data_IF_081461226002
#
_entry.id   IF_081461226002
#
_cell.length_a   1.000
_cell.length_b   1.000
_cell.length_c   1.000
_cell.angle_alpha   90.00
_cell.angle_beta   90.00
_cell.angle_gamma   90.00
#
_symmetry.space_group_name_H-M   'P 1'
#
loop_
_entity.id
_entity.type
_entity.pdbx_description
1 polymer ?
#
# COMPACT_ATOMS: atom_id res chain seq x y z
N UNK A 1 15.20 -15.12 4.87
CA UNK A 1 14.87 -13.83 6.35
C UNK A 1 13.17 -14.61 7.09
N UNK A 2 12.59 -14.02 8.22
CA UNK A 2 11.74 -14.31 8.64
C UNK A 2 10.36 -13.71 7.90
N UNK A 3 9.28 -15.46 7.90
CA UNK A 3 7.95 -14.70 7.24
C UNK A 3 7.34 -14.20 8.15
N UNK A 4 7.40 -13.78 9.66
CA UNK A 4 6.94 -13.04 10.91
C UNK A 4 6.89 -11.62 10.77
N UNK A 5 5.28 -11.18 10.36
CA UNK A 5 5.65 -9.63 10.01
C UNK A 5 5.81 -8.58 10.88
N UNK A 6 6.81 -7.50 10.90
CA UNK A 6 7.13 -7.23 11.49
C UNK A 6 6.13 -5.90 11.78
N UNK A 7 6.33 -4.74 13.21
CA UNK A 7 5.27 -3.93 13.00
C UNK A 7 6.79 -2.41 12.88
N UNK A 8 6.55 -1.46 12.41
CA UNK A 8 7.65 -0.31 12.58
C UNK A 8 6.17 0.95 12.27
N UNK A 9 6.79 2.07 13.35
CA UNK A 9 6.12 2.93 13.69
C UNK A 9 6.81 4.35 14.01
N UNK A 10 6.07 5.85 13.72
CA UNK A 10 6.98 6.66 13.61
C UNK A 10 7.29 7.12 14.93
N UNK A 11 6.68 6.78 15.51
CA UNK A 11 7.43 6.84 17.10
C UNK A 11 8.47 6.51 17.54
N UNK A 12 9.12 5.39 16.88
CA UNK A 12 10.29 4.55 16.92
C UNK A 12 11.41 5.25 17.13
N UNK A 13 12.45 4.88 17.82
CA UNK A 13 14.01 5.89 17.54
C UNK A 13 14.35 5.75 16.21
N UNK A 14 14.50 6.97 15.65
CA UNK A 14 15.48 7.01 14.40
C UNK A 14 14.36 6.52 13.23
N UNK A 15 13.09 6.43 13.51
CA UNK A 15 12.00 6.03 12.23
C UNK A 15 12.63 8.04 11.89
N UNK A 16 11.65 7.26 9.93
CA UNK A 16 12.08 8.61 9.34
C UNK A 16 10.93 9.40 9.15
N UNK A 17 11.05 10.72 9.08
CA UNK A 17 10.06 11.80 9.05
C UNK A 17 8.93 11.45 7.73
N UNK A 18 7.91 11.27 7.52
CA UNK A 18 6.56 11.41 6.80
C UNK A 18 6.43 13.07 6.37
N UNK A 19 6.21 13.75 5.50
CA UNK A 19 6.02 14.88 5.49
C UNK A 19 4.74 15.02 3.83
N UNK A 20 4.34 15.98 3.87
CA UNK A 20 3.51 16.76 2.62
C UNK A 20 4.51 17.23 1.30
N UNK A 21 5.68 17.09 1.70
CA UNK A 21 6.92 17.11 0.16
C UNK A 21 6.87 16.22 -0.47
N UNK A 22 8.05 16.19 -1.78
CA UNK A 22 7.57 15.77 -2.84
C UNK A 22 9.38 14.33 -2.04
N UNK A 23 9.30 13.11 -2.36
CA UNK A 23 9.95 12.21 -1.97
C UNK A 23 9.61 11.73 -0.48
N UNK A 24 9.30 12.18 0.29
CA UNK A 24 9.09 11.29 1.58
C UNK A 24 8.58 10.47 1.65
N UNK A 25 7.46 10.22 0.94
CA UNK A 25 7.01 8.57 0.69
C UNK A 25 8.05 7.39 -0.20
N UNK A 26 8.63 8.00 -0.44
CA UNK A 26 9.54 7.38 -1.42
C UNK A 26 11.30 7.55 -0.20
N UNK A 27 11.77 7.97 0.50
CA UNK A 27 12.68 7.82 1.78
C UNK A 27 12.11 6.47 2.51
N UNK A 28 10.93 6.79 2.87
CA UNK A 28 9.75 6.21 3.98
C UNK A 28 9.83 4.83 3.67
N UNK A 29 9.38 4.87 2.12
CA UNK A 29 9.46 2.92 1.91
C UNK A 29 10.78 2.82 1.68
N UNK A 30 11.64 3.29 0.96
CA UNK A 30 13.36 3.35 1.20
C UNK A 30 14.01 2.26 2.74
N UNK A 31 13.39 3.16 3.66
CA UNK A 31 13.83 2.62 5.23
C UNK A 31 13.21 1.43 5.90
N UNK A 32 11.79 1.62 5.61
CA UNK A 32 10.95 0.30 5.66
C UNK A 32 10.76 -1.06 5.06
N UNK A 33 11.06 -0.73 3.65
CA UNK A 33 11.36 -1.89 3.08
C UNK A 33 12.49 -2.70 2.76
N UNK A 34 13.85 -1.54 2.37
CA UNK A 34 15.51 -2.29 2.07
C UNK A 34 16.61 -1.94 3.40
N UNK A 35 16.30 -0.70 3.59
CA UNK A 35 17.87 -0.55 4.76
C UNK A 35 17.48 -0.62 5.81
N UNK A 36 16.11 -0.28 6.21
CA UNK A 36 16.00 -0.39 8.09
C UNK A 36 16.46 1.36 8.66
N UNK A 37 15.96 0.91 10.08
CA UNK A 37 15.95 2.23 10.32
C UNK A 37 16.52 2.27 12.07
N UNK A 38 17.13 3.53 12.67
CA UNK A 38 17.89 3.51 14.26
C UNK A 38 18.96 3.05 13.98
N UNK A 39 19.41 2.72 15.53
CA UNK A 39 20.57 2.36 15.73
C UNK A 39 21.19 1.50 17.12
N UNK A 40 22.44 0.72 17.02
CA UNK A 40 22.32 -0.30 18.30
C UNK A 40 21.43 -1.18 18.33
N UNK A 41 20.81 -1.43 19.79
CA UNK A 41 20.32 -2.12 20.41
C UNK A 41 18.45 -1.83 19.35
N UNK A 42 18.37 -0.46 19.69
CA UNK A 42 16.86 0.20 18.64
C UNK A 42 16.87 0.01 17.07
N UNK A 43 17.93 -0.68 16.57
CA UNK A 43 17.49 -0.94 15.00
C UNK A 43 16.75 -1.86 14.94
N UNK A 44 15.94 -1.27 13.75
CA UNK A 44 15.00 -2.31 13.12
C UNK A 44 15.42 -2.49 11.56
N UNK A 45 15.54 -3.59 11.16
CA UNK A 45 16.10 -3.83 9.82
C UNK A 45 14.67 -3.48 8.96
N UNK A 46 14.95 -3.50 7.60
CA UNK A 46 13.84 -3.44 7.06
C UNK A 46 13.48 -4.90 6.27
N UNK A 47 12.27 -4.71 5.91
CA UNK A 47 10.95 -5.68 5.78
C UNK A 47 11.58 -7.21 4.59
N UNK A 48 12.61 -6.86 3.75
CA UNK A 48 13.85 -7.52 2.93
C UNK A 48 13.59 -7.68 1.61
N UNK A 49 12.70 -6.44 1.30
CA UNK A 49 12.56 -5.99 -0.07
C UNK A 49 14.15 -5.36 -0.65
N UNK A 50 14.09 -5.60 -1.85
CA UNK A 50 15.36 -4.73 -2.65
C UNK A 50 14.54 -3.68 -3.60
N UNK A 51 15.93 -2.58 -3.83
CA UNK A 51 15.77 -1.28 -4.26
C UNK A 51 16.32 -1.56 -5.78
N UNK A 52 15.06 -1.85 -6.40
CA UNK A 52 16.10 -2.45 -8.17
C UNK A 52 16.67 -1.15 -8.89
N UNK A 53 15.61 -0.07 -9.14
CA UNK A 53 16.13 1.26 -9.70
C UNK A 53 15.50 2.50 -8.65
N UNK A 54 16.50 3.75 -8.98
CA UNK A 54 15.97 4.85 -7.88
C UNK A 54 16.45 6.12 -9.10
N UNK A 55 15.08 6.99 -8.55
CA UNK A 55 15.25 7.98 -9.36
C UNK A 55 15.41 9.36 -8.29
N UNK A 56 14.93 10.97 -8.85
CA UNK A 56 14.76 11.72 -8.56
C UNK A 56 13.75 11.81 -7.05
N UNK A 57 12.59 11.33 -7.49
CA UNK A 57 11.46 11.02 -6.60
C UNK A 57 10.73 9.91 -6.64
N UNK A 58 11.81 8.77 -7.72
CA UNK A 58 10.53 8.24 -8.15
C UNK A 58 11.77 6.78 -7.48
N UNK A 59 11.15 5.51 -7.03
CA UNK A 59 12.03 4.47 -6.50
C UNK A 59 10.61 2.87 -7.25
N UNK A 60 11.76 1.89 -7.42
CA UNK A 60 11.17 0.67 -7.77
C UNK A 60 11.65 -0.20 -6.75
N UNK A 61 10.92 -0.95 -5.96
CA UNK A 61 10.88 -1.91 -5.03
C UNK A 61 10.67 -3.26 -5.39
N UNK A 62 11.52 -4.26 -5.20
CA UNK A 62 10.94 -5.98 -5.53
C UNK A 62 10.85 -6.44 -4.58
N UNK A 63 9.71 -7.04 -4.38
CA UNK A 63 9.55 -8.01 -3.32
C UNK A 63 10.41 -9.39 -3.59
N UNK A 64 10.19 -10.24 -2.37
CA UNK A 64 11.30 -11.35 -2.34
C UNK A 64 11.24 -12.52 -3.44
N UNK A 65 11.93 -12.53 -4.35
CA UNK A 65 11.70 -13.33 -5.64
C UNK A 65 11.84 -15.04 -5.08
N UNK A 66 12.43 -15.62 -3.92
CA UNK A 66 12.08 -16.90 -3.07
C UNK A 66 10.86 -17.24 -2.73
N UNK A 67 10.82 -16.21 -1.91
CA UNK A 67 9.37 -16.32 -1.13
C UNK A 67 8.26 -15.76 -1.48
N UNK A 68 8.35 -14.62 -2.24
CA UNK A 68 7.07 -14.36 -2.72
C UNK A 68 7.41 -14.67 -4.69
N UNK A 69 6.59 -13.51 -5.31
CA UNK A 69 6.40 -13.30 -6.60
C UNK A 69 7.62 -12.89 -7.40
N UNK A 70 8.50 -12.03 -6.49
CA UNK A 70 9.26 -10.99 -7.05
C UNK A 70 8.77 -9.59 -7.97
N UNK A 71 7.65 -9.83 -7.63
CA UNK A 71 7.19 -8.64 -8.38
C UNK A 71 7.43 -7.16 -8.41
N UNK A 72 7.69 -6.10 -9.30
CA UNK A 72 8.07 -5.03 -8.77
C UNK A 72 6.98 -3.78 -8.48
N UNK A 73 7.13 -2.89 -7.46
CA UNK A 73 6.59 -1.95 -6.75
C UNK A 73 7.06 -0.77 -7.04
N UNK A 74 6.64 0.39 -8.28
CA UNK A 74 7.13 1.23 -8.94
C UNK A 74 6.26 2.73 -7.73
N UNK A 75 6.50 3.37 -7.45
CA UNK A 75 6.23 4.31 -6.58
C UNK A 75 7.05 6.02 -6.78
N UNK A 76 5.99 6.40 -7.41
CA UNK A 76 6.36 7.77 -7.83
C UNK A 76 5.85 8.80 -6.92
N UNK A 77 6.94 9.61 -6.25
CA UNK A 77 7.10 10.38 -5.40
C UNK A 77 6.72 11.74 -5.25
N UNK A 78 6.97 12.36 -7.17
CA UNK A 78 6.81 13.36 -7.66
C UNK A 78 5.96 14.45 -6.86
N UNK A 79 4.59 14.07 -6.90
CA UNK A 79 3.87 15.14 -6.20
C UNK A 79 4.07 15.27 -4.88
N UNK A 80 3.45 16.98 -4.86
CA UNK A 80 3.35 17.16 -2.96
C UNK A 80 2.45 16.48 -2.44
N UNK A 81 2.01 15.96 -1.35
CA UNK A 81 0.74 15.48 -0.80
C UNK A 81 0.48 14.01 -1.10
N UNK A 82 0.88 13.64 -1.93
CA UNK A 82 0.68 12.20 -2.82
C UNK A 82 1.22 11.58 -3.66
N UNK A 83 1.12 10.31 -3.81
CA UNK A 83 2.44 9.42 -4.76
C UNK A 83 1.36 8.34 -5.42
N UNK A 84 1.71 8.26 -6.14
CA UNK A 84 1.48 7.28 -7.63
C UNK A 84 2.25 5.74 -7.30
N UNK A 85 1.72 4.84 -7.05
CA UNK A 85 1.90 3.36 -6.85
C UNK A 85 1.61 2.46 -8.25
N UNK A 86 2.13 1.83 -8.59
CA UNK A 86 2.34 0.63 -9.45
C UNK A 86 2.74 -0.68 -9.63
N UNK A 87 2.02 -1.56 -9.27
CA UNK A 87 3.11 -3.14 -9.50
C UNK A 87 3.60 -3.32 -10.96
N UNK A 88 4.31 -3.98 -11.51
CA UNK A 88 5.22 -4.63 -12.60
C UNK A 88 5.45 -6.03 -12.25
N UNK A 89 5.23 -7.14 -13.10
CA UNK A 89 5.75 -8.24 -13.41
C UNK A 89 7.67 -8.31 -12.96
N UNK A 90 7.66 -7.45 -14.53
CA UNK A 90 8.67 -7.27 -15.04
C UNK A 90 9.31 -5.78 -15.06
N UNK A 91 10.69 -5.02 -14.96
CA UNK A 91 10.65 -3.78 -15.08
C UNK A 91 12.21 -4.03 -16.25
N UNK A 92 12.71 -3.37 -16.72
CA UNK A 92 13.48 -3.22 -17.36
C UNK A 92 14.69 -1.66 -17.37
N UNK A 93 13.83 -0.72 -16.51
CA UNK A 93 14.09 0.42 -16.35
C UNK A 93 12.98 1.06 -15.34
N UNK A 94 13.30 2.27 -14.78
CA UNK A 94 12.12 2.70 -13.68
C UNK A 94 10.88 3.06 -14.09
N UNK A 95 10.74 3.42 -15.65
CA UNK A 95 9.57 3.49 -16.62
C UNK A 95 9.02 2.52 -17.04
N UNK A 96 9.63 1.84 -17.68
CA UNK A 96 9.63 0.42 -18.10
C UNK A 96 9.38 -1.12 -17.75
N UNK A 97 8.07 -1.15 -17.98
CA UNK A 97 7.64 -2.76 -17.26
C UNK A 97 6.56 -3.37 -17.80
N UNK A 98 6.32 -4.43 -17.39
CA UNK A 98 5.18 -5.72 -18.18
C UNK A 98 4.21 -5.53 -16.96
N UNK A 99 3.12 -6.06 -17.55
CA UNK A 99 1.88 -6.75 -16.28
C UNK A 99 1.15 -5.65 -15.86
N UNK A 100 1.57 -4.42 -15.73
CA UNK A 100 0.87 -3.39 -14.67
C UNK A 100 -0.42 -3.83 -13.99
N UNK A 101 -0.36 -3.55 -12.70
CA UNK A 101 -1.24 -3.85 -11.98
C UNK A 101 -1.34 -2.13 -10.54
N UNK A 102 -2.35 -1.25 -10.93
CA UNK A 102 -3.46 -1.39 -11.88
C UNK A 102 -2.96 -1.46 -13.41
N UNK A 103 -3.91 -2.14 -14.58
CA UNK A 103 -3.05 -2.06 -16.04
C UNK A 103 -3.71 -0.32 -16.01
N UNK A 104 -3.02 -0.06 -17.43
CA UNK A 104 -3.15 1.10 -17.76
C UNK A 104 -4.33 1.62 -18.41
N UNK A 105 -5.22 0.53 -18.99
CA UNK A 105 -6.64 0.79 -19.48
C UNK A 105 -6.99 1.39 -18.13
N UNK A 106 -7.39 0.51 -17.09
CA UNK A 106 -7.68 0.49 -15.58
C UNK A 106 -8.05 2.57 -14.79
N UNK A 107 -6.48 2.63 -15.37
CA UNK A 107 -5.83 3.59 -14.39
C UNK A 107 -4.58 4.38 -14.91
N UNK A 108 -5.34 5.31 -15.67
CA UNK A 108 -3.93 5.54 -16.43
C UNK A 108 -2.72 6.10 -15.44
N UNK A 109 -2.84 6.85 -14.64
CA UNK A 109 -1.93 7.44 -13.82
C UNK A 109 -1.62 6.51 -12.45
N UNK A 110 -2.40 5.19 -12.32
CA UNK A 110 -2.18 4.46 -11.27
C UNK A 110 -2.78 4.38 -10.13
N UNK A 111 -2.13 3.86 -8.83
CA UNK A 111 -3.07 3.77 -7.40
C UNK A 111 -2.42 5.21 -6.63
N UNK A 112 -3.33 6.62 -6.57
CA UNK A 112 -2.47 7.23 -5.47
C UNK A 112 -3.07 7.35 -3.99
N UNK A 113 -1.79 7.06 -3.77
CA UNK A 113 -1.72 6.91 -1.88
C UNK A 113 -1.58 8.36 -1.23
N UNK A 114 -2.17 8.57 0.06
CA UNK A 114 -1.81 10.18 -0.18
C UNK A 114 -0.92 9.94 1.20
N UNK A 115 0.14 11.09 1.36
CA UNK A 115 0.63 10.99 2.66
C UNK A 115 0.23 12.23 3.16
N UNK A 116 -0.25 13.49 2.90
CA UNK A 116 -0.44 14.48 3.75
C UNK A 116 -1.60 15.64 3.16
N UNK A 117 -2.99 15.94 4.15
CA UNK A 117 -3.75 16.77 3.90
C UNK A 117 -3.47 18.29 3.56
N UNK A 118 -1.59 18.85 3.80
CA UNK A 118 -1.19 19.66 3.21
C UNK A 118 0.34 19.31 2.81
N UNK A 119 0.42 20.15 1.79
CA UNK A 119 2.00 20.19 1.16
C UNK A 119 2.94 21.07 2.08
N UNK A 120 2.91 20.49 3.40
CA UNK A 120 4.16 21.13 4.13
C UNK A 120 5.48 20.09 4.37
N UNK A 121 6.09 20.47 5.29
CA UNK A 121 7.37 19.66 6.02
C UNK A 121 6.71 19.21 7.43
N UNK A 122 5.71 19.57 7.78
CA UNK A 122 5.09 18.94 8.99
C UNK A 122 5.19 17.50 9.17
N UNK A 123 5.50 17.07 10.34
CA UNK A 123 5.35 15.44 10.45
C UNK A 123 3.84 14.75 10.60
N UNK A 124 3.88 13.87 9.56
CA UNK A 124 2.85 13.21 9.77
C UNK A 124 2.84 11.28 10.45
N UNK A 125 2.30 11.57 11.04
CA UNK A 125 2.23 10.03 11.65
C UNK A 125 1.92 8.82 10.76
N UNK A 126 2.55 7.62 11.24
CA UNK A 126 2.11 6.44 10.68
C UNK A 126 3.04 4.87 10.80
N UNK A 127 2.18 4.20 10.95
CA UNK A 127 2.41 2.92 11.20
C UNK A 127 2.65 1.95 9.86
N UNK A 128 3.58 1.09 10.03
CA UNK A 128 3.44 0.16 9.08
C UNK A 128 3.82 -1.54 9.30
N UNK A 129 3.15 -2.39 8.95
CA UNK A 129 3.22 -3.99 9.07
C UNK A 129 3.32 -4.69 8.37
N UNK A 130 4.49 -5.51 8.01
CA UNK A 130 4.80 -6.21 6.88
C UNK A 130 6.27 -7.31 7.43
N UNK A 131 6.18 -8.06 6.22
CA UNK A 131 7.22 -8.64 5.42
C UNK A 131 7.56 -8.38 4.28
N UNK A 132 8.24 -9.37 3.86
CA UNK A 132 9.24 -9.80 2.38
C UNK A 132 8.14 -10.28 1.51
N UNK A 133 7.10 -10.45 1.61
CA UNK A 133 5.63 -10.74 0.74
C UNK A 133 5.11 -9.65 0.36
N UNK A 134 4.45 -8.90 1.55
CA UNK A 134 3.80 -7.77 1.86
C UNK A 134 3.76 -7.15 2.80
N UNK A 135 3.53 -5.50 2.77
CA UNK A 135 3.33 -4.99 3.66
C UNK A 135 1.84 -3.88 3.83
N UNK A 136 1.59 -3.25 5.12
CA UNK A 136 0.21 -2.23 5.11
C UNK A 136 1.00 -1.15 5.84
N UNK A 137 0.52 -0.31 5.78
CA UNK A 137 0.74 1.36 5.43
C UNK A 137 -0.50 1.92 6.09
N UNK A 138 -0.44 2.52 7.20
CA UNK A 138 -1.64 3.24 8.14
C UNK A 138 -0.78 4.60 8.25
N UNK A 139 -1.29 5.96 7.37
CA UNK A 139 -0.70 7.30 7.57
C UNK A 139 -2.01 8.10 8.24
N UNK A 140 -1.60 8.98 9.16
CA UNK A 140 -2.27 10.04 9.54
C UNK A 140 -1.86 11.43 8.80
N UNK A 141 -3.32 11.60 7.31
CA UNK A 141 -2.67 13.01 6.42
C UNK A 141 -2.80 13.90 7.22
N UNK A 142 -3.85 13.73 8.62
CA UNK A 142 -4.33 15.42 8.61
C UNK A 142 -2.96 16.05 9.78
N UNK A 143 -2.08 14.72 10.40
CA UNK A 143 -1.57 15.24 11.70
C UNK A 143 -2.22 15.39 12.96
N UNK A 144 -2.98 15.29 13.12
CA UNK A 144 -4.40 15.47 14.26
C UNK A 144 -3.99 14.41 15.24
N UNK A 145 -2.77 13.64 15.23
CA UNK A 145 -2.87 12.43 15.77
C UNK A 145 -2.81 12.03 17.54
N UNK A 146 -4.10 12.19 17.62
CA UNK A 146 -4.65 11.82 19.24
C UNK A 146 -5.07 10.19 19.68
N UNK A 147 -5.24 9.32 18.29
CA UNK A 147 -5.77 8.20 18.71
C UNK A 147 -5.57 7.21 17.48
N UNK A 148 -4.91 6.37 17.44
CA UNK A 148 -4.72 4.97 16.49
C UNK A 148 -6.23 4.59 16.39
N UNK A 149 -6.73 4.46 15.28
CA UNK A 149 -7.55 3.95 14.65
C UNK A 149 -9.05 5.34 14.42
N UNK A 150 -8.37 6.68 14.68
CA UNK A 150 -9.28 7.71 13.94
C UNK A 150 -9.31 7.76 12.63
N UNK A 151 -11.06 8.01 12.15
CA UNK A 151 -10.94 8.19 10.64
C UNK A 151 -10.24 9.36 9.78
N UNK A 152 -9.10 9.55 10.03
CA UNK A 152 -8.36 10.26 9.24
C UNK A 152 -7.04 9.86 9.02
N UNK A 153 -6.90 8.06 9.11
CA UNK A 153 -5.39 7.30 9.03
C UNK A 153 -6.28 6.69 7.37
N UNK A 154 -4.89 6.82 6.40
CA UNK A 154 -5.18 6.20 5.13
C UNK A 154 -4.63 4.80 5.18
N UNK A 155 -5.16 3.62 5.25
CA UNK A 155 -4.32 2.88 5.30
C UNK A 155 -4.32 2.69 3.65
N UNK A 156 -3.12 1.37 3.67
CA UNK A 156 -2.40 1.41 2.00
C UNK A 156 -2.23 -0.17 2.05
N UNK A 157 -1.96 -0.85 1.18
CA UNK A 157 -1.34 -2.19 1.11
C UNK A 157 -0.73 -2.37 -0.01
N UNK A 158 0.28 -3.22 0.08
CA UNK A 158 1.03 -3.67 -1.41
C UNK A 158 1.57 -5.01 -1.26
N UNK A 159 1.65 -5.80 -2.02
CA UNK A 159 2.13 -6.97 -1.65
C UNK A 159 1.67 -8.62 -2.88
N UNK A 160 2.32 -9.53 -2.07
CA UNK A 160 1.37 -10.86 -2.79
C UNK A 160 0.39 -11.34 -1.34
N UNK A 161 -1.02 -11.42 -2.42
CA UNK A 161 -1.72 -12.08 -1.24
C UNK A 161 -1.45 -13.85 -1.86
N UNK A 162 -2.78 -14.58 -0.36
CA UNK A 162 -2.75 -15.79 -0.89
C UNK A 162 -3.86 -16.16 -2.05
N UNK A 163 -3.36 -16.73 -3.12
CA UNK A 163 -3.97 -17.02 -3.88
C UNK A 163 -5.16 -18.33 -4.05
N UNK A 164 -6.40 -18.28 -4.56
CA UNK A 164 -6.77 -19.32 -4.30
C UNK A 164 -6.86 -20.37 -5.77
N UNK A 165 -6.33 -19.69 -6.88
CA UNK A 165 -5.65 -20.36 -7.98
C UNK A 165 -4.64 -21.03 -7.45
N UNK A 166 -4.25 -22.71 -7.88
CA UNK A 166 -3.23 -23.26 -7.16
C UNK A 166 -2.44 -22.64 -8.36
N UNK A 167 -0.91 -22.29 -8.41
CA UNK A 167 0.07 -22.00 -9.33
C UNK A 167 -0.15 -20.83 -9.89
N UNK A 168 -1.30 -20.04 -9.41
CA UNK A 168 -1.25 -18.29 -9.87
C UNK A 168 -0.36 -17.63 -9.63
N UNK A 169 0.56 -17.50 -10.69
CA UNK A 169 2.08 -16.12 -10.58
C UNK A 169 1.75 -14.71 -10.69
N UNK A 170 0.36 -14.16 -10.67
CA UNK A 170 0.07 -13.01 -10.61
C UNK A 170 -0.80 -12.38 -9.28
N UNK A 171 -0.62 -13.13 -7.89
CA UNK A 171 -0.90 -12.68 -6.63
C UNK A 171 -0.71 -11.63 -6.03
N UNK A 172 -0.03 -10.38 -7.29
CA UNK A 172 0.50 -9.39 -6.40
C UNK A 172 -0.62 -8.45 -6.66
N UNK A 173 -1.22 -7.45 -5.42
CA UNK A 173 -1.92 -6.10 -5.05
C UNK A 173 -1.50 -5.22 -5.03
N UNK A 174 -2.15 -4.39 -5.38
CA UNK A 174 -1.42 -2.71 -4.83
C UNK A 174 -3.04 -1.98 -4.74
N UNK A 175 -2.99 -1.34 -3.56
CA UNK A 175 -4.27 -0.83 -2.80
C UNK A 175 -4.62 0.25 -3.46
N UNK A 176 -5.87 0.58 -3.96
CA UNK A 176 -6.60 2.00 -4.69
C UNK A 176 -7.23 2.31 -4.00
N UNK A 177 -7.66 3.75 -4.35
CA UNK A 177 -9.14 4.40 -3.89
C UNK A 177 -9.78 4.63 -5.02
N UNK A 178 -11.23 5.01 -5.25
CA UNK A 178 -12.20 4.60 -5.99
C UNK A 178 -12.22 5.85 -7.09
N UNK A 179 -11.80 7.19 -6.26
CA UNK A 179 -11.23 8.76 -7.13
C UNK A 179 -9.75 9.44 -7.51
N UNK A 180 -9.90 9.41 -8.28
CA UNK A 180 -8.23 9.78 -8.85
C UNK A 180 -7.49 11.21 -7.74
N UNK A 181 -9.28 12.53 -7.22
CA UNK A 181 -8.81 12.83 -6.56
C UNK A 181 -7.86 12.74 -5.61
N UNK A 182 -7.17 14.14 -4.64
CA UNK A 182 -6.27 14.30 -3.66
C UNK A 182 -7.16 14.58 -2.32
N UNK A 183 -7.02 13.59 -1.29
CA UNK A 183 -7.31 14.03 -0.34
C UNK A 183 -9.27 13.47 -0.14
N UNK A 184 -9.50 12.41 -1.14
CA UNK A 184 -10.82 12.23 -1.05
C UNK A 184 -10.49 11.17 0.20
N UNK A 185 -11.59 11.85 0.69
CA UNK A 185 -12.40 11.00 2.00
C UNK A 185 -13.10 9.42 1.49
N UNK A 186 -13.46 9.68 -0.13
CA UNK A 186 -14.13 8.38 -0.82
C UNK A 186 -13.05 7.44 -0.67
N UNK A 187 -13.01 6.98 0.31
CA UNK A 187 -11.70 5.30 0.27
C UNK A 187 -13.30 4.42 -0.54
N UNK A 188 -12.28 3.75 -1.87
CA UNK A 188 -12.52 2.33 -2.29
C UNK A 188 -12.56 1.61 -0.94
N UNK A 189 -14.03 0.82 -0.75
CA UNK A 189 -14.49 -0.02 0.51
C UNK A 189 -13.70 -0.66 1.21
N UNK A 190 -11.65 -0.39 1.21
CA UNK A 190 -11.30 -1.76 1.82
C UNK A 190 -10.89 -1.65 3.00
N UNK A 191 -10.87 -0.66 3.85
CA UNK A 191 -10.71 -0.56 5.23
C UNK A 191 -10.17 1.06 6.24
N UNK A 192 -11.91 1.31 6.39
CA UNK A 192 -12.23 2.24 7.29
C UNK A 192 -12.35 1.50 8.51
N UNK A 193 -11.57 2.03 9.26
CA UNK A 193 -12.01 2.17 10.79
C UNK A 193 -12.77 3.38 11.49
N UNK A 194 -14.25 2.98 11.57
CA UNK A 194 -15.09 3.81 11.75
C UNK A 194 -15.21 3.99 13.34
N UNK A 195 -15.12 4.48 13.76
CA UNK A 195 -15.67 4.94 15.27
C UNK A 195 -17.10 6.08 15.49
N UNK A 196 -18.23 5.73 15.58
CA UNK A 196 -19.05 7.00 15.71
C UNK A 196 -20.46 6.68 14.82
N UNK A 197 -21.86 6.22 15.57
CA UNK A 197 -22.87 5.60 15.31
C UNK A 197 -23.16 6.81 14.64
N UNK A 198 -24.10 7.08 13.23
CA UNK A 198 -24.96 8.11 12.60
C UNK A 198 -24.23 7.72 11.05
N UNK A 199 -24.96 6.72 10.55
CA UNK A 199 -24.83 6.60 8.78
C UNK A 199 -25.79 6.75 8.60
N UNK A 200 -26.33 7.70 7.93
CA UNK A 200 -27.72 7.61 7.14
C UNK A 200 -27.61 6.29 6.13
N UNK A 201 -28.71 5.31 6.25
CA UNK A 201 -28.76 4.26 5.41
C UNK A 201 -30.10 4.28 4.86
N UNK A 202 -29.27 5.30 3.26
CA UNK A 202 -29.93 4.87 2.22
C UNK A 202 -29.41 3.94 1.55
N UNK A 203 -29.46 2.75 2.13
CA UNK A 203 -29.89 1.25 1.24
C UNK A 203 -28.65 0.61 1.32
N UNK A 204 -28.62 -0.61 2.47
CA UNK A 204 -29.00 -1.85 1.99
C UNK A 204 -29.19 -2.49 3.72
N UNK A 205 -30.12 -2.78 3.45
CA UNK A 205 -31.36 -3.72 4.13
C UNK A 205 -30.10 -5.25 5.07
N UNK A 206 -30.38 -4.92 6.28
CA UNK A 206 -30.71 -6.17 6.83
C UNK A 206 -30.38 -7.72 6.26
N UNK A 207 -29.02 -8.20 6.51
CA UNK A 207 -28.61 -10.16 6.48
C UNK A 207 -27.60 -10.08 5.99
N UNK A 208 -26.32 -9.19 5.66
CA UNK A 208 -25.39 -10.08 4.94
C UNK A 208 -24.30 -9.68 6.10
N UNK A 209 -23.70 -10.87 6.14
CA UNK A 209 -22.47 -10.91 6.74
C UNK A 209 -21.19 -10.02 6.06
N UNK A 210 -21.06 -9.34 6.75
CA UNK A 210 -19.87 -7.96 6.26
C UNK A 210 -18.67 -8.82 5.80
N UNK A 211 -18.75 -9.80 4.69
CA UNK A 211 -17.33 -10.38 4.00
C UNK A 211 -16.38 -9.50 3.58
N UNK A 212 -15.27 -9.13 3.80
CA UNK A 212 -14.30 -8.16 3.09
C UNK A 212 -14.75 -7.78 1.64
N UNK A 213 -14.72 -6.37 1.81
CA UNK A 213 -15.40 -6.21 -0.11
C UNK A 213 -13.70 -5.87 -0.27
N UNK A 214 -13.04 -6.80 -0.59
CA UNK A 214 -11.83 -6.66 -1.27
C UNK A 214 -12.57 -5.84 -3.30
N UNK A 215 -11.78 -5.10 -3.78
CA UNK A 215 -12.50 -4.62 -5.03
C UNK A 215 -12.96 -5.41 -5.81
N UNK A 216 -13.92 -4.87 -6.34
CA UNK A 216 -14.89 -5.54 -7.69
C UNK A 216 -14.32 -6.48 -8.68
N UNK A 217 -12.63 -6.25 -9.08
CA UNK A 217 -11.91 -7.46 -9.86
C UNK A 217 -11.31 -8.57 -9.19
N UNK A 218 -10.87 -8.57 -7.50
CA UNK A 218 -10.69 -9.37 -6.93
C UNK A 218 -11.66 -9.97 -6.53
N UNK A 219 -12.96 -10.04 -6.16
CA UNK A 219 -13.94 -11.15 -5.90
C UNK A 219 -14.57 -11.74 -7.19
N UNK A 220 -14.07 -11.15 -8.39
CA UNK A 220 -14.22 -11.89 -9.70
C UNK A 220 -12.96 -12.96 -9.82
N UNK A 221 -11.62 -12.61 -9.65
CA UNK A 221 -10.29 -13.68 -9.30
C UNK A 221 -10.27 -14.62 -8.26
N UNK A 222 -10.90 -14.44 -7.30
CA UNK A 222 -11.42 -15.21 -6.09
C UNK A 222 -12.66 -16.03 -6.31
N UNK A 223 -13.51 -15.77 -6.67
CA UNK A 223 -15.22 -16.73 -7.05
C UNK A 223 -15.20 -17.28 -8.53
N UNK A 224 -13.76 -16.98 -9.16
CA UNK A 224 -14.22 -17.83 -10.42
C UNK A 224 -13.39 -19.16 -10.65
N UNK A 225 -12.34 -19.09 -9.91
CA UNK A 225 -11.60 -20.62 -9.22
C UNK A 225 -12.55 -21.73 -9.26
N UNK A 226 -13.55 -21.67 -9.45
CA UNK A 226 -14.50 -22.94 -9.27
C UNK A 226 -15.28 -23.20 -10.34
N UNK A 227 -15.35 -22.37 -11.54
CA UNK A 227 -16.45 -22.33 -12.53
C UNK A 227 -15.82 -23.17 -14.10
N UNK A 228 -14.19 -22.85 -14.13
CA UNK A 228 -13.79 -23.64 -15.17
C UNK A 228 -13.72 -24.97 -15.04
N UNK A 229 -14.07 -26.08 -14.10
CA UNK A 229 -13.85 -27.32 -14.30
C UNK A 229 -14.88 -28.28 -14.39
N UNK A 230 -16.43 -27.72 -15.04
CA UNK A 230 -16.93 -28.48 -15.33
C UNK A 230 -17.77 -27.75 -17.01
N UNK A 231 -16.89 -27.66 -17.97
CA UNK A 231 -17.08 -27.24 -19.62
C UNK A 231 -15.92 -28.24 -20.11
#
# INVERSE_FOLDING_TARGET
MSLVPTVYKSTDPGAPLLSGQAGALAILLDALLVDGYGSGANRKPGMGWTRAFSGSNVRVFRNASITGTGFYLRVDDTAQRSALMRGFATMSDIDNGTDPTPTIALKPSGSRWDKSSVASAEGRAWVAVGNERFFYLFIDTSGQFQQYGSSVMHPHYAGDIVSLKAGDMHNFVVSYKGSDAEMSSTMGYALRGQSGWGVSSTTDSTGTVRNFVFGHNMLKRIMYATQEEDR
#
